data_IF_194573965533
#
_entry.id   IF_194573965533
#
_cell.length_a   1.000
_cell.length_b   1.000
_cell.length_c   1.000
_cell.angle_alpha   90.00
_cell.angle_beta   90.00
_cell.angle_gamma   90.00
#
_symmetry.space_group_name_H-M   'P 1'
#
loop_
_entity.id
_entity.type
_entity.pdbx_description
1 polymer ?
#
# COMPACT_ATOMS: atom_id res chain seq x y z
N UNK A 1 -11.47 49.13 25.04
CA UNK A 1 -12.52 48.59 24.19
C UNK A 1 -11.93 47.12 23.25
N UNK A 2 -12.02 46.20 23.72
CA UNK A 2 -11.50 45.28 22.92
C UNK A 2 -12.17 44.94 21.59
N UNK A 3 -11.67 45.04 20.60
CA UNK A 3 -12.59 44.35 18.91
C UNK A 3 -12.76 43.19 19.31
N UNK A 4 -13.76 43.16 19.84
CA UNK A 4 -14.31 41.75 19.82
C UNK A 4 -14.97 40.85 18.63
N UNK A 5 -13.92 40.17 18.25
CA UNK A 5 -14.11 39.48 17.07
C UNK A 5 -14.79 38.39 17.23
N UNK A 6 -15.44 37.99 16.07
CA UNK A 6 -16.35 36.51 16.98
C UNK A 6 -15.36 35.23 16.68
N UNK A 7 -15.49 35.08 17.81
CA UNK A 7 -14.80 33.67 17.90
C UNK A 7 -15.52 32.53 17.52
N UNK A 8 -14.85 31.70 16.29
CA UNK A 8 -15.62 30.61 15.99
C UNK A 8 -15.65 29.20 17.01
N UNK A 9 -16.59 28.45 17.38
CA UNK A 9 -16.86 27.75 17.97
C UNK A 9 -17.39 26.61 17.06
N UNK A 10 -16.32 25.19 17.25
CA UNK A 10 -16.88 24.32 16.60
C UNK A 10 -17.69 23.91 17.75
N UNK A 11 -18.66 23.48 17.73
CA UNK A 11 -19.79 22.68 19.24
C UNK A 11 -20.30 21.46 18.72
N UNK A 12 -20.06 21.01 17.30
CA UNK A 12 -21.34 19.76 17.12
C UNK A 12 -22.68 20.16 16.89
N UNK A 13 -23.07 19.16 17.08
CA UNK A 13 -24.86 19.21 17.05
C UNK A 13 -25.43 19.47 18.42
N UNK A 14 -25.70 20.63 18.57
CA UNK A 14 -26.00 20.81 19.83
C UNK A 14 -26.96 21.51 19.82
N UNK A 15 -28.57 21.51 20.39
CA UNK A 15 -29.56 22.22 20.73
C UNK A 15 -28.80 23.49 21.40
N UNK A 16 -28.80 24.51 20.81
CA UNK A 16 -28.70 26.23 21.53
C UNK A 16 -30.34 26.68 21.74
N UNK A 17 -30.06 27.44 22.91
CA UNK A 17 -31.40 28.29 22.99
C UNK A 17 -31.64 29.09 22.20
N UNK A 18 -32.71 29.77 21.83
CA UNK A 18 -33.24 30.72 21.68
C UNK A 18 -32.46 32.55 21.75
N UNK A 19 -32.17 32.35 23.25
CA UNK A 19 -31.98 33.03 23.91
C UNK A 19 -30.55 33.43 24.10
N UNK A 20 -29.94 32.75 23.34
CA UNK A 20 -28.59 32.92 23.50
C UNK A 20 -27.71 33.89 22.06
N UNK A 21 -26.54 34.78 22.75
CA UNK A 21 -26.36 35.82 21.50
C UNK A 21 -25.15 34.67 21.03
N UNK A 22 -25.58 33.51 20.54
CA UNK A 22 -24.71 32.44 19.74
C UNK A 22 -25.24 32.38 18.35
N UNK A 23 -24.54 32.78 17.04
CA UNK A 23 -25.09 32.55 15.74
C UNK A 23 -24.59 31.76 15.55
N UNK A 24 -25.10 30.25 15.40
CA UNK A 24 -25.17 28.76 14.67
C UNK A 24 -24.72 29.56 13.04
N UNK A 25 -24.05 28.92 12.20
CA UNK A 25 -24.00 29.18 10.91
C UNK A 25 -22.97 27.53 10.61
N UNK A 26 -24.00 26.81 9.29
CA UNK A 26 -23.92 25.95 9.11
C UNK A 26 -22.36 25.87 8.32
N UNK A 27 -21.73 25.07 8.69
CA UNK A 27 -20.28 24.76 7.99
C UNK A 27 -19.93 23.79 6.75
N UNK A 28 -19.39 23.54 5.74
CA UNK A 28 -18.97 22.63 4.92
C UNK A 28 -18.00 21.89 5.78
N UNK A 29 -17.95 20.74 5.98
CA UNK A 29 -17.12 20.02 6.46
C UNK A 29 -16.40 19.23 5.12
N UNK A 30 -15.33 19.55 5.03
CA UNK A 30 -15.22 18.55 3.62
C UNK A 30 -14.32 16.72 4.40
N UNK A 31 -14.06 16.63 5.19
CA UNK A 31 -13.59 15.36 5.71
C UNK A 31 -14.80 14.82 7.06
N UNK A 32 -15.25 13.83 6.58
CA UNK A 32 -15.45 12.62 8.15
C UNK A 32 -14.49 12.26 8.98
N UNK A 33 -15.12 12.09 10.45
CA UNK A 33 -14.40 11.35 10.98
C UNK A 33 -13.35 10.41 10.86
N UNK A 34 -14.00 9.59 9.86
CA UNK A 34 -13.26 8.25 9.85
C UNK A 34 -13.30 8.15 8.08
N UNK A 35 -12.28 9.08 7.62
CA UNK A 35 -12.09 9.25 6.26
C UNK A 35 -11.34 7.88 5.72
N UNK A 36 -11.79 7.33 4.76
CA UNK A 36 -11.19 6.28 3.63
C UNK A 36 -10.17 7.02 2.87
N UNK A 37 -9.49 5.84 2.83
CA UNK A 37 -8.22 6.29 1.98
C UNK A 37 -7.36 8.10 2.50
N UNK A 38 -7.21 8.26 3.66
CA UNK A 38 -6.79 8.93 4.14
C UNK A 38 -5.38 9.62 3.57
N UNK A 39 -4.79 8.71 3.70
CA UNK A 39 -2.86 9.08 3.15
C UNK A 39 -3.05 9.37 1.77
N UNK A 40 -4.02 8.61 0.84
CA UNK A 40 -3.89 9.46 -0.23
C UNK A 40 -4.70 10.64 -0.80
N UNK A 41 -5.85 11.13 0.23
CA UNK A 41 -6.07 11.98 -0.14
C UNK A 41 -5.89 13.27 0.68
N UNK A 42 -4.95 13.30 2.16
CA UNK A 42 -3.96 14.28 2.53
C UNK A 42 -5.22 14.80 3.67
N UNK A 43 -4.64 16.40 4.08
CA UNK A 43 -5.82 17.24 4.18
C UNK A 43 -4.80 18.67 4.24
N UNK A 44 -6.05 19.64 4.56
CA UNK A 44 -5.87 20.87 4.03
C UNK A 44 -5.33 21.50 5.49
N UNK A 45 -4.83 22.97 5.05
CA UNK A 45 -4.03 24.09 6.18
C UNK A 45 -5.48 24.83 6.87
N UNK A 46 -5.29 25.14 7.29
CA UNK A 46 -6.31 26.62 8.35
C UNK A 46 -7.13 27.80 6.67
N UNK A 47 -6.36 27.42 5.86
CA UNK A 47 -6.82 28.34 4.60
C UNK A 47 -7.21 27.79 3.34
N UNK A 48 -7.59 26.43 3.55
CA UNK A 48 -8.09 25.57 2.73
C UNK A 48 -7.23 24.91 1.78
N UNK A 49 -5.85 25.27 1.52
CA UNK A 49 -5.14 24.80 1.03
C UNK A 49 -4.72 23.35 1.52
N UNK A 50 -4.45 22.55 -0.05
CA UNK A 50 -3.98 21.29 0.40
C UNK A 50 -2.20 20.95 0.68
N UNK A 51 -2.31 20.45 1.93
CA UNK A 51 -0.87 20.52 2.14
C UNK A 51 -0.10 19.15 2.32
N UNK A 52 -0.99 17.97 1.78
CA UNK A 52 -0.90 16.69 1.42
C UNK A 52 -1.21 15.89 0.35
N UNK A 53 -1.03 14.70 0.17
CA UNK A 53 -1.62 14.18 -1.07
C UNK A 53 -2.64 14.55 -2.02
N UNK A 54 -3.68 13.96 -2.43
CA UNK A 54 -4.14 14.29 -3.71
C UNK A 54 -4.88 16.03 -3.32
N UNK A 55 -4.78 16.53 -2.44
CA UNK A 55 -5.26 17.72 -1.77
C UNK A 55 -4.36 18.74 -2.18
N UNK A 56 -3.02 18.48 -2.00
CA UNK A 56 -2.06 18.87 -2.25
C UNK A 56 -1.60 19.30 -3.75
N UNK A 57 -1.86 17.60 -4.26
CA UNK A 57 -1.17 17.42 -5.68
C UNK A 57 -1.85 18.32 -6.87
N UNK A 58 -3.72 18.30 -6.55
CA UNK A 58 -4.00 19.26 -7.08
C UNK A 58 -5.22 20.47 -6.18
N UNK A 59 -4.35 21.25 -5.83
CA UNK A 59 -4.99 22.57 -5.37
C UNK A 59 -5.42 23.40 -5.62
N UNK A 60 -4.79 23.34 -6.92
CA UNK A 60 -4.72 24.76 -7.77
C UNK A 60 -6.40 24.32 -8.72
N UNK A 61 -7.04 22.94 -8.28
CA UNK A 61 -8.05 22.38 -9.24
C UNK A 61 -9.48 22.42 -8.00
N UNK A 62 -8.64 21.99 -7.00
CA UNK A 62 -9.84 21.96 -5.59
C UNK A 62 -10.33 22.78 -4.70
N UNK A 63 -9.05 23.77 -4.93
CA UNK A 63 -9.37 24.92 -3.25
C UNK A 63 -10.38 25.99 -4.30
N UNK A 64 -11.18 26.33 -3.03
CA UNK A 64 -11.88 26.91 -3.31
C UNK A 64 -11.87 28.57 -2.31
N UNK A 65 -12.02 29.63 -3.24
CA UNK A 65 -12.02 30.90 -2.78
C UNK A 65 -13.23 31.82 -2.08
N UNK A 66 -14.21 31.19 -2.37
CA UNK A 66 -15.65 31.32 -2.19
C UNK A 66 -16.02 31.50 -0.63
N UNK A 67 -16.15 32.81 -0.17
CA UNK A 67 -16.59 32.86 0.98
C UNK A 67 -18.44 32.95 1.46
N UNK A 68 -18.38 32.24 2.21
CA UNK A 68 -19.90 32.31 2.87
C UNK A 68 -20.40 33.20 3.89
N UNK A 69 -20.49 34.19 3.20
CA UNK A 69 -21.17 35.57 4.26
C UNK A 69 -22.62 35.45 5.07
N UNK A 70 -22.28 35.66 6.23
CA UNK A 70 -23.30 35.62 7.37
C UNK A 70 -23.87 36.95 7.28
N UNK A 71 -25.02 37.81 6.60
CA UNK A 71 -25.34 39.29 7.06
C UNK A 71 -26.33 38.86 8.55
N UNK A 72 -25.66 39.45 9.49
CA UNK A 72 -26.83 39.48 10.98
C UNK A 72 -27.09 40.74 10.26
N UNK A 73 -28.41 41.19 10.93
CA UNK A 73 -29.15 42.70 11.19
C UNK A 73 -28.92 43.23 12.66
N UNK A 74 -28.22 43.61 12.86
CA UNK A 74 -27.89 44.23 14.11
C UNK A 74 -28.38 46.03 14.15
N UNK A 75 -28.61 46.38 15.64
CA UNK A 75 -28.96 47.78 16.07
C UNK A 75 -27.64 49.10 15.66
N UNK A 76 -27.76 50.05 15.94
CA UNK A 76 -27.25 50.80 15.88
C UNK A 76 -25.74 50.96 16.97
N UNK A 77 -25.93 49.80 18.06
CA UNK A 77 -24.53 49.53 19.26
C UNK A 77 -24.40 48.53 19.01
N UNK A 78 -24.10 47.50 17.72
CA UNK A 78 -23.92 46.28 17.33
C UNK A 78 -24.74 45.34 17.85
N UNK A 79 -26.04 45.45 18.49
CA UNK A 79 -26.53 44.19 19.09
C UNK A 79 -27.74 43.54 18.02
N UNK A 80 -27.43 41.96 17.91
CA UNK A 80 -28.34 41.57 16.92
C UNK A 80 -29.46 42.11 17.14
N UNK A 81 -30.48 42.20 16.05
CA UNK A 81 -32.16 42.48 16.37
C UNK A 81 -32.79 41.14 16.09
N UNK A 82 -33.10 40.58 17.64
CA UNK A 82 -34.15 39.55 17.69
C UNK A 82 -34.89 39.16 16.76
N UNK A 83 -35.48 38.24 15.87
CA UNK A 83 -36.89 37.89 15.20
C UNK A 83 -36.33 38.30 13.75
N UNK A 84 -35.16 38.89 13.67
CA UNK A 84 -34.61 39.21 12.48
C UNK A 84 -34.04 37.70 11.49
N UNK A 85 -34.42 37.68 10.15
CA UNK A 85 -33.88 36.97 9.24
C UNK A 85 -32.23 36.70 8.89
N UNK A 86 -31.55 35.59 9.47
CA UNK A 86 -30.15 35.60 8.76
C UNK A 86 -29.80 35.59 7.76
N UNK A 87 -29.32 36.20 6.71
CA UNK A 87 -29.12 36.57 5.06
C UNK A 87 -27.60 35.31 5.08
N UNK A 88 -27.71 33.87 4.74
CA UNK A 88 -26.31 33.36 4.41
C UNK A 88 -26.09 33.23 3.03
N UNK A 89 -25.40 34.02 2.67
CA UNK A 89 -25.20 34.03 1.14
C UNK A 89 -23.71 33.12 0.52
N UNK A 90 -23.77 32.49 -0.21
CA UNK A 90 -22.53 32.06 -0.44
C UNK A 90 -22.41 31.87 -2.05
N UNK A 91 -21.10 32.76 -2.32
CA UNK A 91 -20.70 32.79 -3.75
C UNK A 91 -20.76 31.07 -4.32
N UNK A 92 -20.99 31.54 -5.90
CA UNK A 92 -20.92 29.96 -6.53
C UNK A 92 -19.66 29.55 -6.44
N UNK A 93 -19.29 28.20 -5.85
CA UNK A 93 -18.30 28.09 -5.52
C UNK A 93 -17.80 27.05 -6.90
N UNK A 94 -17.16 27.34 -7.63
CA UNK A 94 -16.57 27.14 -8.89
C UNK A 94 -14.63 26.10 -8.74
N UNK A 95 -15.65 25.30 -8.22
CA UNK A 95 -14.19 24.41 -7.79
C UNK A 95 -14.63 23.40 -9.38
N UNK A 96 -13.18 22.61 -9.49
CA UNK A 96 -12.95 21.57 -10.11
C UNK A 96 -13.54 19.98 -9.48
N UNK A 97 -13.34 18.93 -9.99
CA UNK A 97 -12.86 17.82 -9.29
C UNK A 97 -11.71 16.82 -9.95
N UNK A 98 -11.24 15.81 -8.98
CA UNK A 98 -10.39 14.61 -9.56
C UNK A 98 -10.96 13.83 -8.94
N UNK A 99 -11.05 12.74 -10.13
CA UNK A 99 -11.98 11.53 -9.75
C UNK A 99 -10.60 10.38 -9.82
N UNK A 100 -10.33 9.37 -8.74
CA UNK A 100 -9.56 8.53 -8.83
C UNK A 100 -10.32 7.22 -9.01
N UNK A 101 -9.20 6.40 -9.10
CA UNK A 101 -9.04 4.61 -9.45
C UNK A 101 -9.64 4.09 -8.36
N UNK A 102 -9.60 4.08 -7.05
CA UNK A 102 -10.01 4.20 -5.72
C UNK A 102 -11.72 3.65 -6.07
N UNK A 103 -12.04 2.31 -5.50
CA UNK A 103 -13.23 1.47 -5.23
C UNK A 103 -13.46 1.42 -4.04
N UNK A 104 -14.97 2.43 -3.73
CA UNK A 104 -15.05 2.74 -2.12
C UNK A 104 -15.25 1.77 -1.80
N UNK A 105 -15.86 0.45 -1.86
CA UNK A 105 -16.26 -0.54 -1.58
C UNK A 105 -15.11 -1.26 -1.44
N UNK A 106 -14.19 -2.02 -2.00
CA UNK A 106 -13.23 -2.49 -1.92
C UNK A 106 -12.02 -1.50 -1.18
N UNK A 107 -11.66 -0.07 -0.77
CA UNK A 107 -11.48 0.73 -0.21
C UNK A 107 -12.04 0.35 0.94
N UNK A 108 -13.01 -0.26 1.46
CA UNK A 108 -13.67 0.41 2.81
C UNK A 108 -13.26 -1.57 3.36
N UNK A 109 -13.33 -1.95 2.42
CA UNK A 109 -13.14 -3.60 2.50
C UNK A 109 -11.98 -4.04 3.26
N UNK A 110 -10.73 -3.67 2.63
CA UNK A 110 -9.54 -3.21 2.51
C UNK A 110 -9.06 -2.83 4.20
N UNK A 111 -9.67 -1.79 5.10
CA UNK A 111 -9.78 -0.52 5.87
C UNK A 111 -10.23 -1.76 6.96
N UNK A 112 -11.41 -1.73 6.78
CA UNK A 112 -11.66 -2.99 7.93
C UNK A 112 -11.40 -4.69 8.04
N UNK A 113 -10.54 -5.26 6.92
CA UNK A 113 -9.86 -6.37 7.41
C UNK A 113 -8.33 -5.68 7.99
N UNK A 114 -7.94 -4.25 7.65
CA UNK A 114 -6.96 -4.68 8.50
C UNK A 114 -6.78 -4.22 10.23
N UNK A 115 -8.15 -3.30 10.26
CA UNK A 115 -8.65 -3.40 11.62
C UNK A 115 -8.78 -4.38 12.50
N UNK A 116 -9.64 -5.40 11.43
CA UNK A 116 -10.37 -6.82 12.20
C UNK A 116 -8.47 -7.39 12.37
N UNK A 117 -7.79 -7.28 11.66
CA UNK A 117 -6.78 -8.48 11.53
C UNK A 117 -5.88 -7.60 12.34
N UNK A 118 -6.17 -6.73 13.57
CA UNK A 118 -4.93 -5.17 14.52
C UNK A 118 -3.82 -5.43 14.07
N UNK A 119 -3.79 -4.82 12.45
CA UNK A 119 -2.52 -3.91 12.00
C UNK A 119 -2.46 -2.64 12.39
N UNK A 120 -1.87 -2.78 13.64
CA UNK A 120 -1.84 -1.14 14.38
C UNK A 120 -0.84 -0.12 13.57
N UNK A 121 0.20 -0.69 12.81
CA UNK A 121 1.25 0.06 12.41
C UNK A 121 1.43 -1.21 10.78
N UNK A 122 1.31 -1.01 9.35
CA UNK A 122 1.33 -1.60 8.35
C UNK A 122 0.45 -0.89 7.31
N UNK A 123 0.40 -1.76 6.01
CA UNK A 123 -0.57 -1.48 5.24
C UNK A 123 -1.28 -2.26 4.66
N UNK A 124 -2.24 -1.93 3.51
CA UNK A 124 -2.95 -3.39 2.22
C UNK A 124 -2.87 -2.35 1.42
N UNK A 125 -2.24 -2.62 -0.13
CA UNK A 125 -2.62 -2.25 -1.69
C UNK A 125 -3.56 -3.27 -1.95
N UNK A 126 -4.90 -2.65 -3.14
CA UNK A 126 -5.23 -3.80 -4.31
C UNK A 126 -4.54 -3.00 -5.68
N UNK A 127 -4.49 -3.37 -6.24
CA UNK A 127 -4.04 -2.93 -8.06
C UNK A 127 -4.73 -4.20 -8.49
N UNK A 128 -5.56 -3.28 -9.68
CA UNK A 128 -6.15 -4.53 -10.92
C UNK A 128 -5.00 -4.72 -11.86
N UNK A 129 -5.44 -5.74 -12.29
CA UNK A 129 -4.53 -6.59 -12.94
C UNK A 129 -4.42 -6.29 -14.44
N UNK A 130 -5.50 -5.80 -14.76
CA UNK A 130 -5.63 -5.37 -16.45
C UNK A 130 -5.42 -4.32 -16.54
N UNK A 131 -5.26 -2.89 -15.64
CA UNK A 131 -5.38 -1.88 -16.04
C UNK A 131 -4.14 -0.73 -15.63
N UNK A 132 -3.64 -1.40 -14.36
CA UNK A 132 -2.74 -1.10 -13.20
C UNK A 132 -3.34 -0.31 -12.23
N UNK A 133 -4.74 0.04 -12.59
CA UNK A 133 -5.21 1.16 -11.21
C UNK A 133 -5.36 0.41 -9.72
N UNK A 134 -5.15 1.74 -9.21
CA UNK A 134 -4.96 1.49 -7.46
C UNK A 134 -6.70 1.66 -6.64
N UNK A 135 -7.05 0.43 -6.70
CA UNK A 135 -8.95 -0.01 -6.34
C UNK A 135 -9.05 0.23 -5.02
N UNK A 136 -7.45 0.43 -3.54
CA UNK A 136 -7.53 1.02 -3.14
C UNK A 136 -6.34 0.98 -2.01
N UNK A 137 -5.98 1.73 -1.16
CA UNK A 137 -4.71 1.85 -0.96
C UNK A 137 -4.76 2.33 0.68
N UNK A 138 -4.53 1.77 2.30
CA UNK A 138 -4.73 2.09 3.56
C UNK A 138 -4.07 1.71 4.20
N UNK A 139 -3.13 2.32 4.83
CA UNK A 139 -2.07 2.70 6.11
C UNK A 139 -2.61 2.92 7.24
N UNK A 140 -1.66 2.23 7.80
CA UNK A 140 -2.00 2.61 9.68
C UNK A 140 -0.91 2.63 10.62
N UNK A 141 -0.88 3.70 11.66
CA UNK A 141 -1.70 4.19 12.02
C UNK A 141 -2.62 5.28 11.29
N UNK A 142 -4.23 5.89 11.10
CA UNK A 142 -4.64 6.89 10.32
C UNK A 142 -4.49 8.22 11.59
N UNK A 143 -4.71 9.42 10.95
CA UNK A 143 -5.13 10.33 11.36
C UNK A 143 -6.32 10.96 11.22
N UNK A 144 -6.54 12.23 12.24
CA UNK A 144 -7.47 12.38 12.10
C UNK A 144 -7.78 13.75 11.01
N UNK A 145 -7.85 14.20 9.80
CA UNK A 145 -7.83 14.81 8.39
C UNK A 145 -8.47 16.70 9.18
N UNK A 146 -9.29 16.11 10.21
CA UNK A 146 -10.00 17.57 10.61
C UNK A 146 -9.22 18.34 12.10
N UNK A 147 -8.06 17.33 12.69
CA UNK A 147 -7.39 17.50 13.86
C UNK A 147 -6.08 16.75 13.73
N UNK A 148 -5.16 17.73 12.53
CA UNK A 148 -3.83 16.64 12.52
C UNK A 148 -2.61 17.25 13.93
N UNK A 149 -2.96 18.19 14.30
CA UNK A 149 -2.25 18.20 15.76
C UNK A 149 -2.15 17.65 16.96
N UNK A 150 -3.40 16.80 17.03
CA UNK A 150 -3.65 15.71 17.99
C UNK A 150 -2.60 14.71 17.45
N UNK A 151 -1.83 13.85 16.33
CA UNK A 151 -1.03 13.26 15.75
C UNK A 151 0.37 13.75 15.51
N UNK A 152 0.27 15.06 15.93
CA UNK A 152 2.15 15.77 15.25
C UNK A 152 3.20 15.17 16.41
N UNK A 153 2.77 14.46 17.89
CA UNK A 153 3.76 14.06 18.12
C UNK A 153 3.72 12.46 18.61
N UNK A 154 3.33 11.53 18.01
CA UNK A 154 2.79 10.46 17.95
C UNK A 154 4.20 9.69 17.11
N UNK A 155 5.02 8.85 17.85
CA UNK A 155 6.20 8.23 17.70
C UNK A 155 5.93 6.96 16.28
N UNK A 156 4.72 6.80 15.96
CA UNK A 156 3.86 6.00 15.16
C UNK A 156 4.22 6.17 13.80
N UNK A 157 4.38 7.44 13.95
CA UNK A 157 4.43 7.64 12.59
C UNK A 157 2.76 7.71 11.82
N UNK A 158 1.98 8.80 12.03
CA UNK A 158 0.64 8.36 11.60
C UNK A 158 0.44 9.14 10.26
N UNK A 159 1.24 9.99 9.78
CA UNK A 159 1.50 10.73 8.39
C UNK A 159 2.17 9.46 7.32
N UNK A 160 2.51 8.94 7.46
CA UNK A 160 3.31 7.64 6.87
C UNK A 160 2.39 7.25 5.94
N UNK A 161 2.14 7.11 4.91
CA UNK A 161 2.07 6.55 3.81
C UNK A 161 2.80 5.13 3.54
N UNK A 162 2.48 4.04 4.47
CA UNK A 162 3.15 2.90 4.53
C UNK A 162 3.29 2.05 2.71
N UNK A 163 1.59 2.38 2.05
CA UNK A 163 1.89 1.74 0.65
C UNK A 163 2.82 2.39 -0.19
N UNK A 164 3.14 3.57 0.31
CA UNK A 164 4.45 4.13 -0.96
C UNK A 164 6.21 4.34 -0.11
N UNK A 165 5.89 3.96 0.91
CA UNK A 165 7.21 3.82 1.84
C UNK A 165 7.75 2.08 1.29
N UNK A 166 9.61 2.65 1.50
CA UNK A 166 10.03 1.24 1.20
C UNK A 166 10.56 0.60 2.54
N UNK A 167 10.53 -0.94 2.66
CA UNK A 167 10.56 -1.69 4.29
C UNK A 167 11.62 -2.72 3.73
N UNK A 168 12.27 -3.71 4.54
CA UNK A 168 12.53 -4.53 4.27
C UNK A 168 11.45 -5.88 3.98
N UNK A 169 12.20 -6.72 3.31
CA UNK A 169 11.29 -7.07 2.20
C UNK A 169 10.77 -8.64 2.12
N UNK A 170 12.06 -9.53 2.29
CA UNK A 170 12.50 -10.91 2.92
C UNK A 170 11.22 -11.95 1.93
N UNK A 171 11.03 -13.31 2.13
CA UNK A 171 11.16 -14.54 1.66
C UNK A 171 9.87 -13.97 0.04
N UNK A 172 9.38 -12.99 0.03
CA UNK A 172 8.05 -12.58 -1.07
C UNK A 172 9.50 -12.00 -2.00
N UNK A 173 10.12 -11.46 -2.44
CA UNK A 173 11.38 -11.63 -2.89
C UNK A 173 11.77 -13.00 -3.88
N UNK A 174 11.39 -14.12 -3.22
CA UNK A 174 11.95 -15.26 -3.68
C UNK A 174 11.05 -15.64 -5.11
N UNK A 175 9.84 -14.43 -5.10
CA UNK A 175 9.41 -14.77 -6.61
C UNK A 175 9.71 -14.55 -7.60
N UNK A 176 10.67 -13.18 -7.49
CA UNK A 176 11.37 -12.41 -8.40
C UNK A 176 12.90 -13.51 -8.75
N UNK A 177 13.36 -14.08 -7.41
CA UNK A 177 14.28 -15.46 -7.78
C UNK A 177 13.86 -16.12 -8.58
N UNK A 178 12.92 -16.47 -8.48
CA UNK A 178 12.23 -17.83 -9.36
C UNK A 178 11.90 -17.31 -10.45
N UNK A 179 11.29 -16.50 -11.02
CA UNK A 179 11.46 -15.45 -12.04
C UNK A 179 12.77 -15.55 -13.36
N UNK A 180 14.04 -15.09 -12.29
CA UNK A 180 15.22 -15.18 -13.07
C UNK A 180 15.69 -16.79 -13.02
N UNK A 181 15.37 -17.76 -12.35
CA UNK A 181 15.55 -19.14 -12.86
C UNK A 181 14.87 -19.40 -14.24
N UNK A 182 13.47 -19.00 -13.94
CA UNK A 182 13.04 -19.35 -15.34
C UNK A 182 12.98 -18.94 -16.06
N UNK A 183 12.90 -17.99 -16.32
CA UNK A 183 13.77 -16.95 -17.96
C UNK A 183 15.11 -17.48 -18.15
N UNK A 184 15.86 -18.21 -17.13
CA UNK A 184 17.28 -18.88 -17.96
C UNK A 184 17.56 -20.29 -18.11
N UNK A 185 16.46 -20.96 -17.89
CA UNK A 185 16.10 -22.65 -18.09
C UNK A 185 16.33 -23.26 -16.97
N UNK A 186 16.07 -22.56 -15.49
CA UNK A 186 17.19 -23.38 -14.28
C UNK A 186 15.52 -24.08 -13.71
N UNK A 187 14.60 -24.12 -13.97
CA UNK A 187 13.56 -24.92 -13.57
C UNK A 187 13.40 -26.51 -13.00
N UNK A 188 14.66 -27.07 -13.85
CA UNK A 188 15.06 -28.24 -13.39
C UNK A 188 16.30 -28.52 -12.09
N UNK A 189 16.39 -27.28 -11.22
CA UNK A 189 17.54 -27.29 -10.41
C UNK A 189 16.65 -27.66 -9.07
N UNK A 190 17.26 -28.55 -8.43
CA UNK A 190 17.02 -29.15 -7.31
C UNK A 190 18.64 -29.36 -6.64
N UNK A 191 17.97 -29.13 -4.91
CA UNK A 191 19.11 -29.59 -3.58
C UNK A 191 18.55 -30.25 -2.43
N UNK A 192 19.22 -30.61 -1.84
CA UNK A 192 19.22 -31.18 -0.66
C UNK A 192 19.37 -29.96 0.75
N UNK A 193 17.99 -29.87 1.06
CA UNK A 193 17.64 -28.51 2.66
C UNK A 193 18.11 -29.59 3.47
N UNK A 194 18.96 -29.54 4.38
CA UNK A 194 19.37 -30.00 5.78
C UNK A 194 19.06 -29.00 7.16
N UNK A 195 18.56 -28.05 6.62
CA UNK A 195 18.17 -26.74 7.37
C UNK A 195 19.02 -25.55 7.58
N UNK A 196 20.09 -25.54 7.60
CA UNK A 196 21.14 -24.93 6.76
C UNK A 196 22.28 -24.82 5.76
N UNK A 197 23.07 -23.91 5.32
CA UNK A 197 24.11 -24.18 4.56
C UNK A 197 24.59 -22.94 4.97
N UNK A 198 26.28 -23.15 4.35
CA UNK A 198 27.37 -22.77 5.11
C UNK A 198 27.82 -21.80 3.35
N UNK A 199 27.78 -20.42 3.65
CA UNK A 199 28.28 -19.41 1.92
C UNK A 199 29.03 -18.76 2.20
N UNK A 200 30.67 -18.34 1.71
CA UNK A 200 31.22 -17.64 2.15
C UNK A 200 32.06 -17.48 3.49
N UNK A 201 31.84 -18.71 3.95
CA UNK A 201 32.29 -18.43 5.71
C UNK A 201 31.01 -17.79 7.06
N UNK A 202 29.63 -17.58 6.18
CA UNK A 202 28.83 -17.77 6.79
C UNK A 202 27.76 -18.41 7.01
N UNK A 203 26.82 -18.81 8.19
CA UNK A 203 25.80 -19.98 8.08
C UNK A 203 24.62 -19.59 7.86
N UNK A 204 23.38 -19.59 7.00
CA UNK A 204 22.58 -19.70 6.76
C UNK A 204 21.33 -20.55 7.02
N UNK A 205 20.13 -19.99 7.79
CA UNK A 205 19.61 -20.84 8.13
C UNK A 205 17.96 -20.86 7.67
N UNK A 206 17.21 -21.90 7.25
CA UNK A 206 15.65 -21.98 7.23
C UNK A 206 15.05 -21.61 8.78
N UNK A 207 13.70 -21.03 8.25
CA UNK A 207 13.18 -20.92 9.53
C UNK A 207 13.40 -21.84 10.52
N UNK A 208 13.31 -21.79 11.93
CA UNK A 208 13.50 -22.67 12.84
C UNK A 208 14.65 -23.90 12.40
N UNK A 209 15.69 -23.63 11.69
CA UNK A 209 16.34 -24.08 11.08
C UNK A 209 15.32 -25.61 10.39
N UNK A 210 14.97 -25.78 10.08
CA UNK A 210 13.35 -26.51 9.28
C UNK A 210 14.71 -27.19 8.38
N UNK A 211 14.86 -28.66 8.23
CA UNK A 211 15.47 -29.15 6.95
C UNK A 211 14.44 -30.04 6.21
N UNK A 212 14.30 -29.41 5.25
CA UNK A 212 13.51 -29.72 4.07
C UNK A 212 13.19 -30.70 2.87
N UNK A 213 14.44 -31.63 3.38
CA UNK A 213 15.18 -32.45 2.31
C UNK A 213 15.06 -32.15 0.97
N UNK A 214 14.50 -33.01 0.06
CA UNK A 214 15.17 -32.83 -1.52
C UNK A 214 13.97 -31.85 -1.77
N UNK A 215 14.76 -30.78 -2.20
CA UNK A 215 13.33 -29.88 -3.00
C UNK A 215 13.53 -29.38 -4.10
N UNK A 216 12.81 -28.93 -4.71
CA UNK A 216 12.40 -28.13 -6.20
C UNK A 216 12.11 -26.79 -6.25
N UNK A 217 11.80 -26.12 -7.44
CA UNK A 217 11.82 -24.72 -7.13
C UNK A 217 10.32 -24.88 -6.71
N UNK A 218 9.05 -25.40 -6.93
CA UNK A 218 7.92 -25.29 -6.38
C UNK A 218 8.06 -25.68 -4.90
N UNK A 219 8.59 -26.54 -4.70
CA UNK A 219 8.45 -26.98 -3.57
C UNK A 219 9.30 -25.84 -2.26
N UNK A 220 10.55 -25.30 -2.83
CA UNK A 220 10.63 -24.25 -2.27
C UNK A 220 9.77 -22.98 -1.51
N UNK A 221 8.97 -22.69 -3.39
CA UNK A 221 8.25 -21.54 -2.49
C UNK A 221 7.08 -21.97 -2.13
N UNK A 222 6.62 -23.30 -1.65
CA UNK A 222 5.21 -23.95 -0.66
C UNK A 222 6.20 -23.38 0.68
N UNK A 223 7.29 -24.39 1.01
CA UNK A 223 8.04 -24.39 2.42
C UNK A 223 8.70 -22.78 2.65
N UNK A 224 8.64 -21.85 1.90
CA UNK A 224 9.91 -21.13 1.78
C UNK A 224 11.05 -21.43 2.45
N UNK A 225 11.82 -21.90 1.51
CA UNK A 225 13.07 -22.71 2.02
C UNK A 225 14.06 -21.91 1.54
N UNK A 226 14.89 -21.64 2.10
CA UNK A 226 16.22 -20.58 2.30
C UNK A 226 17.34 -21.13 1.59
N UNK A 227 17.45 -21.83 2.38
CA UNK A 227 19.06 -23.03 1.67
C UNK A 227 18.72 -23.19 0.03
N UNK A 228 17.55 -23.28 -0.33
CA UNK A 228 17.14 -23.57 -1.75
C UNK A 228 17.64 -21.80 -2.72
N UNK A 229 17.10 -21.32 -2.64
CA UNK A 229 17.18 -20.05 -2.57
C UNK A 229 18.06 -19.36 -2.79
N UNK A 230 19.42 -19.64 -1.84
CA UNK A 230 20.79 -19.45 -1.19
C UNK A 230 21.43 -20.05 -2.46
N UNK A 231 21.46 -21.76 -3.22
CA UNK A 231 22.36 -22.08 -3.65
C UNK A 231 21.72 -21.88 -5.40
N UNK A 232 20.87 -21.48 -5.23
CA UNK A 232 19.97 -20.93 -6.76
C UNK A 232 20.93 -19.91 -7.44
N UNK A 233 20.36 -18.90 -6.18
CA UNK A 233 21.16 -17.40 -6.35
C UNK A 233 22.73 -17.60 -6.48
N UNK A 234 23.43 -18.48 -5.72
CA UNK A 234 24.60 -18.58 -6.28
C UNK A 234 24.74 -19.25 -7.96
N UNK A 235 24.00 -19.93 -8.02
CA UNK A 235 24.04 -20.31 -9.50
C UNK A 235 23.50 -19.38 -10.58
N UNK A 236 22.36 -18.61 -10.25
CA UNK A 236 22.30 -17.24 -10.56
C UNK A 236 22.92 -16.68 -11.47
N UNK A 237 24.17 -16.27 -10.30
CA UNK A 237 24.64 -14.98 -10.19
C UNK A 237 24.06 -13.95 -9.64
N UNK A 238 24.66 -12.68 -9.40
CA UNK A 238 23.83 -11.22 -9.21
C UNK A 238 23.56 -10.55 -10.32
N UNK A 239 23.46 -10.43 -11.60
CA UNK A 239 23.30 -9.84 -12.76
C UNK A 239 21.81 -10.30 -13.15
N UNK A 240 21.79 -11.81 -12.83
CA UNK A 240 20.60 -12.60 -13.30
C UNK A 240 19.25 -12.33 -12.66
N UNK A 241 19.67 -11.55 -11.05
CA UNK A 241 18.69 -11.38 -9.99
C UNK A 241 18.31 -10.06 -10.33
N UNK A 242 18.89 -9.37 -10.41
CA UNK A 242 19.22 -7.66 -10.16
C UNK A 242 18.80 -7.30 -11.35
N UNK A 243 18.94 -7.61 -12.90
CA UNK A 243 18.04 -7.68 -13.73
C UNK A 243 16.80 -7.47 -14.27
N UNK A 244 16.94 -8.99 -13.52
CA UNK A 244 14.75 -9.75 -13.49
C UNK A 244 14.21 -8.42 -12.09
N UNK A 245 14.88 -8.26 -10.89
CA UNK A 245 13.85 -7.02 -10.41
C UNK A 245 14.01 -6.19 -11.33
N UNK A 246 14.68 -5.48 -11.34
CA UNK A 246 14.66 -4.34 -12.28
C UNK A 246 13.58 -4.35 -13.35
N UNK A 247 13.63 -5.45 -14.31
CA UNK A 247 12.27 -5.20 -15.32
C UNK A 247 10.51 -5.50 -14.41
N UNK A 248 10.67 -6.12 -12.87
CA UNK A 248 9.69 -6.41 -12.37
C UNK A 248 9.69 -4.68 -11.76
N UNK A 249 10.11 -3.62 -11.62
CA UNK A 249 9.93 -2.26 -10.82
C UNK A 249 10.84 -2.18 -9.42
N UNK A 250 11.38 -2.99 -9.14
CA UNK A 250 12.34 -2.69 -8.24
C UNK A 250 13.02 -1.90 -8.35
N UNK A 251 13.40 -0.94 -7.63
CA UNK A 251 14.46 0.49 -7.63
C UNK A 251 13.78 1.56 -8.48
N UNK A 252 12.81 1.28 -8.82
CA UNK A 252 12.12 2.55 -9.67
C UNK A 252 10.91 3.56 -8.48
N UNK A 253 10.85 4.37 -8.96
CA UNK A 253 9.44 5.35 -8.23
C UNK A 253 8.41 5.43 -9.26
N UNK A 254 7.08 5.12 -8.64
CA UNK A 254 5.90 5.11 -9.46
C UNK A 254 5.17 6.70 -8.89
N UNK A 255 5.05 7.27 -9.91
CA UNK A 255 4.34 9.11 -9.84
C UNK A 255 3.02 8.55 -10.27
N UNK A 256 2.22 8.91 -9.10
CA UNK A 256 0.93 8.74 -9.19
C UNK A 256 0.39 10.05 -9.77
N UNK A 257 0.73 11.41 -8.90
CA UNK A 257 0.65 12.58 -9.62
C UNK A 257 1.38 13.75 -8.85
N UNK A 258 1.25 14.83 -8.93
CA UNK A 258 2.81 15.51 -8.57
C UNK A 258 2.45 15.37 -7.22
N UNK A 259 4.37 15.04 -7.26
CA UNK A 259 4.60 15.08 -5.47
C UNK A 259 4.11 13.68 -4.78
N UNK A 260 3.46 13.21 -5.45
CA UNK A 260 2.30 11.58 -4.53
C UNK A 260 3.14 10.69 -5.69
N UNK A 261 4.60 10.26 -5.22
CA UNK A 261 5.39 9.53 -5.33
C UNK A 261 6.23 8.60 -4.47
N UNK A 262 5.85 6.73 -5.06
CA UNK A 262 6.61 5.55 -4.46
C UNK A 262 8.03 6.06 -4.01
N UNK A 263 8.76 5.60 -3.07
CA UNK A 263 9.66 5.41 -2.36
C UNK A 263 10.33 4.19 -3.28
N UNK A 264 11.64 4.17 -4.28
CA UNK A 264 12.26 2.93 -5.19
C UNK A 264 12.59 2.03 -4.23
N UNK A 265 12.61 1.78 -2.85
CA UNK A 265 13.71 0.95 -2.34
C UNK A 265 14.98 1.20 -2.71
N UNK A 266 15.71 -0.01 -2.10
CA UNK A 266 17.01 0.17 -2.27
C UNK A 266 17.22 -1.51 -2.91
N UNK A 267 17.83 -1.71 -4.17
CA UNK A 267 18.19 -2.69 -4.64
C UNK A 267 19.76 -2.61 -4.64
N UNK A 268 20.57 -3.72 -4.52
CA UNK A 268 22.12 -3.20 -4.18
C UNK A 268 22.24 -4.16 -5.99
N UNK A 269 23.50 -3.22 -5.78
CA UNK A 269 24.36 -3.75 -7.32
C UNK A 269 24.85 -4.49 -7.57
N UNK A 270 25.24 -5.20 -8.86
CA UNK A 270 25.64 -6.42 -8.90
C UNK A 270 26.98 -6.51 -7.99
N UNK A 271 28.22 -5.31 -8.12
CA UNK A 271 29.14 -5.01 -7.79
C UNK A 271 28.80 -4.86 -5.86
N UNK A 272 28.23 -4.67 -5.66
CA UNK A 272 27.50 -4.94 -3.93
C UNK A 272 27.14 -6.65 -3.71
N UNK A 273 26.66 -6.87 -4.17
CA UNK A 273 26.97 -8.44 -4.41
C UNK A 273 27.64 -9.53 -4.81
N UNK A 274 29.20 -9.00 -4.82
CA UNK A 274 30.19 -9.72 -5.37
C UNK A 274 30.78 -10.83 -4.17
N UNK A 275 30.47 -10.69 -3.12
CA UNK A 275 30.71 -11.68 -2.26
C UNK A 275 29.66 -12.81 -2.01
N UNK A 276 29.77 -13.58 -1.89
CA UNK A 276 29.23 -15.29 -2.16
C UNK A 276 27.70 -14.45 -1.02
N UNK A 277 28.28 -14.05 0.30
CA UNK A 277 27.09 -14.11 1.55
C UNK A 277 26.40 -12.79 1.53
N UNK A 278 26.97 -11.95 0.88
CA UNK A 278 26.13 -10.79 0.09
C UNK A 278 24.66 -11.35 -1.03
N UNK A 279 25.53 -11.78 -1.83
CA UNK A 279 24.33 -12.98 -2.73
C UNK A 279 23.55 -13.92 -2.04
N UNK A 280 24.19 -14.41 -1.35
CA UNK A 280 23.19 -15.28 -0.33
C UNK A 280 22.01 -14.80 0.10
N UNK A 281 22.29 -13.53 1.09
CA UNK A 281 20.99 -12.81 1.59
C UNK A 281 19.91 -12.04 0.70
N UNK A 282 20.68 -11.56 -0.82
CA UNK A 282 19.76 -10.67 -1.56
C UNK A 282 18.97 -12.09 -2.50
N UNK A 283 19.46 -13.12 -2.14
CA UNK A 283 18.86 -14.23 -2.78
C UNK A 283 17.82 -15.04 -2.32
N UNK A 284 17.32 -14.46 -0.94
CA UNK A 284 16.24 -14.79 -0.05
C UNK A 284 15.58 -13.58 0.35
N UNK A 285 15.79 -12.40 -0.15
CA UNK A 285 15.55 -10.87 0.14
C UNK A 285 15.49 -10.47 1.22
N UNK A 286 16.76 -10.67 1.78
CA UNK A 286 17.44 -10.11 2.93
C UNK A 286 18.98 -9.11 2.54
N UNK A 287 19.20 -8.52 3.76
CA UNK A 287 20.50 -7.56 3.23
C UNK A 287 19.77 -6.16 2.85
N UNK A 288 20.48 -5.20 2.28
CA UNK A 288 19.86 -4.28 2.28
C UNK A 288 18.95 -3.40 1.15
N UNK A 289 18.40 -4.71 0.65
CA UNK A 289 17.11 -4.83 0.03
C UNK A 289 16.01 -4.37 0.44
N UNK A 290 15.29 -3.14 -0.18
CA UNK A 290 14.12 -2.99 0.62
C UNK A 290 13.13 -2.52 -0.71
N UNK A 291 11.41 -2.44 -0.50
CA UNK A 291 10.54 -2.37 -1.65
C UNK A 291 9.53 -1.83 -1.13
N UNK A 292 8.92 -1.06 -1.77
CA UNK A 292 7.23 -0.62 -1.72
C UNK A 292 6.61 -1.76 -1.50
N UNK A 293 5.44 -1.68 -0.81
CA UNK A 293 4.37 -2.54 -0.85
C UNK A 293 3.86 -2.46 -2.18
N UNK A 294 3.86 -1.06 -2.92
CA UNK A 294 3.14 -1.02 -4.39
C UNK A 294 4.24 -1.57 -5.56
N UNK A 295 5.49 -1.96 -5.14
CA UNK A 295 6.41 -2.51 -6.15
C UNK A 295 6.50 -3.80 -6.43
N UNK A 296 5.59 -4.45 -4.93
CA UNK A 296 5.42 -5.76 -4.91
C UNK A 296 3.98 -6.06 -5.26
N UNK A 297 3.31 -5.61 -5.20
CA UNK A 297 2.07 -5.65 -5.96
C UNK A 297 1.77 -5.49 -7.63
N UNK A 298 2.96 -4.70 -7.74
CA UNK A 298 3.34 -4.38 -9.46
C UNK A 298 4.10 -5.93 -10.07
N UNK A 299 4.88 -6.46 -9.27
CA UNK A 299 5.62 -7.46 -9.36
C UNK A 299 4.29 -8.92 -9.64
N UNK A 300 3.71 -8.71 -8.51
CA UNK A 300 2.39 -9.64 -8.49
C UNK A 300 1.08 -9.71 -9.53
N UNK A 301 1.69 -8.10 -10.17
CA UNK A 301 1.01 -8.11 -11.52
C UNK A 301 1.41 -8.57 -12.59
N UNK A 302 2.65 -8.71 -12.73
CA UNK A 302 3.76 -9.11 -13.93
C UNK A 302 3.29 -10.50 -13.69
N UNK A 303 3.55 -11.26 -12.97
CA UNK A 303 2.95 -12.95 -12.93
C UNK A 303 1.70 -13.33 -13.39
N UNK A 304 0.54 -12.53 -12.63
CA UNK A 304 -0.80 -12.46 -12.76
C UNK A 304 -1.06 -12.10 -14.49
N UNK A 305 -1.02 -11.66 -15.30
CA UNK A 305 -0.49 -10.96 -16.28
C UNK A 305 -0.10 -11.43 -17.08
N UNK A 306 0.42 -12.60 -17.62
CA UNK A 306 1.01 -13.49 -18.83
C UNK A 306 2.30 -12.74 -19.23
N UNK A 307 3.28 -12.27 -17.55
CA UNK A 307 4.53 -11.62 -17.69
C UNK A 307 4.51 -10.01 -17.85
N UNK A 308 2.94 -9.38 -18.12
CA UNK A 308 3.09 -7.86 -18.14
C UNK A 308 2.38 -7.13 -17.28
N UNK A 309 3.19 -5.95 -16.87
CA UNK A 309 2.06 -5.18 -15.88
C UNK A 309 2.05 -3.90 -16.55
N UNK A 310 0.97 -2.99 -16.10
CA UNK A 310 0.28 -1.48 -16.04
C UNK A 310 1.23 -1.15 -14.79
N UNK A 311 2.30 0.19 -15.16
CA UNK A 311 2.55 0.87 -14.13
C UNK A 311 1.03 1.20 -12.85
N UNK A 312 1.08 1.23 -11.75
CA UNK A 312 0.49 1.73 -11.01
C UNK A 312 -0.14 3.20 -11.57
N UNK A 313 -1.26 3.53 -11.36
CA UNK A 313 -1.86 4.78 -11.77
C UNK A 313 -3.15 5.17 -10.55
N UNK A 314 -3.18 6.10 -9.67
CA UNK A 314 -4.48 6.91 -8.92
C UNK A 314 -5.40 7.79 -9.25
N UNK A 315 -5.15 8.19 -10.55
CA UNK A 315 -6.56 9.17 -10.59
C UNK A 315 -7.12 9.23 -12.23
N UNK A 316 -7.77 9.25 -12.10
CA UNK A 316 -8.69 8.45 -13.45
C UNK A 316 -9.12 9.51 -14.47
N UNK A 317 -9.60 10.54 -13.84
CA UNK A 317 -9.62 12.11 -14.33
C UNK A 317 -9.64 13.46 -13.61
N UNK A 318 -9.43 14.41 -14.12
CA UNK A 318 -9.22 15.36 -13.01
C UNK A 318 -10.98 16.96 -14.35
N UNK A 319 -11.70 17.18 -13.93
CA UNK A 319 -12.49 17.90 -14.54
C UNK A 319 -11.58 19.11 -13.97
N UNK A 320 -11.39 20.17 -14.48
CA UNK A 320 -11.29 21.79 -14.65
C UNK A 320 -12.33 22.47 -14.19
N UNK A 321 -12.26 24.23 -13.75
CA UNK A 321 -12.87 25.02 -13.17
C UNK A 321 -13.60 25.30 -14.53
N UNK A 322 -13.33 25.36 -15.44
CA UNK A 322 -14.13 25.82 -16.43
C UNK A 322 -15.10 24.35 -17.30
N UNK A 323 -14.88 23.22 -16.14
CA UNK A 323 -15.57 22.12 -16.82
C UNK A 323 -15.16 21.06 -17.86
N UNK A 324 -13.78 21.11 -18.09
CA UNK A 324 -13.35 20.45 -18.93
C UNK A 324 -12.73 19.07 -18.12
N UNK A 325 -13.11 18.04 -18.86
CA UNK A 325 -12.47 16.67 -18.17
C UNK A 325 -11.43 16.38 -18.93
N UNK A 326 -10.39 15.87 -18.15
CA UNK A 326 -8.89 15.48 -18.84
C UNK A 326 -8.75 13.76 -18.34
N UNK A 327 -8.99 12.74 -18.90
CA UNK A 327 -9.00 11.26 -18.58
C UNK A 327 -7.66 10.79 -18.26
N UNK A 328 -7.26 9.86 -17.90
CA UNK A 328 -5.56 9.24 -17.53
C UNK A 328 -6.24 7.78 -18.29
N UNK A 329 -5.54 7.34 -18.91
CA UNK A 329 -5.31 5.53 -18.97
C UNK A 329 -3.72 5.31 -19.18
N UNK A 330 -3.28 4.24 -18.56
CA UNK A 330 -2.42 3.76 -18.90
C UNK A 330 -2.34 2.60 -19.81
N UNK A 331 -1.36 2.99 -20.91
CA UNK A 331 -1.95 2.40 -22.44
C UNK A 331 -0.66 1.63 -22.86
N UNK A 332 0.63 1.69 -22.39
CA UNK A 332 1.46 0.70 -22.17
C UNK A 332 2.51 -0.15 -21.52
N UNK A 333 2.07 -1.27 -21.50
CA UNK A 333 2.23 -1.95 -20.00
C UNK A 333 3.78 -2.63 -20.37
N UNK A 334 4.14 -2.57 -19.20
CA UNK A 334 5.78 -3.07 -19.49
C UNK A 334 5.82 -4.94 -19.46
N UNK A 335 6.60 -5.55 -20.70
CA UNK A 335 6.94 -6.90 -20.50
C UNK A 335 8.22 -7.30 -19.64
N UNK A 336 7.67 -7.43 -18.22
CA UNK A 336 8.67 -8.11 -17.45
C UNK A 336 9.12 -9.21 -17.56
N UNK A 337 8.46 -10.32 -17.83
CA UNK A 337 8.68 -12.00 -17.89
C UNK A 337 7.74 -12.25 -19.24
N UNK A 338 8.58 -13.65 -19.55
CA UNK A 338 7.77 -14.54 -20.22
C UNK A 338 6.23 -15.30 -20.21
N UNK A 339 5.52 -15.50 -21.16
CA UNK A 339 4.08 -15.87 -20.74
C UNK A 339 4.51 -17.44 -19.81
N UNK A 340 5.28 -18.23 -20.66
CA UNK A 340 5.83 -19.19 -20.05
C UNK A 340 6.14 -19.17 -18.32
N UNK A 341 7.20 -18.32 -17.91
CA UNK A 341 7.44 -18.27 -16.55
C UNK A 341 6.58 -17.44 -15.43
N UNK A 342 5.24 -16.38 -16.42
CA UNK A 342 4.11 -16.31 -15.21
C UNK A 342 3.48 -17.60 -15.30
N UNK A 343 2.91 -18.36 -15.90
CA UNK A 343 2.04 -18.92 -15.66
C UNK A 343 3.28 -20.23 -14.68
N UNK A 344 3.90 -20.83 -15.19
CA UNK A 344 4.63 -21.72 -14.26
C UNK A 344 4.58 -21.09 -12.42
N UNK A 345 5.23 -19.58 -12.48
CA UNK A 345 4.99 -19.22 -11.21
C UNK A 345 3.80 -19.10 -10.58
N UNK A 346 2.43 -18.88 -11.21
CA UNK A 346 0.98 -18.58 -10.97
C UNK A 346 0.74 -19.94 -10.35
N UNK A 347 1.23 -20.96 -11.33
CA UNK A 347 0.78 -22.41 -10.85
C UNK A 347 1.72 -23.03 -9.09
N UNK A 348 2.71 -22.49 -9.00
CA UNK A 348 3.77 -22.65 -7.91
C UNK A 348 2.95 -21.95 -6.85
N UNK A 349 3.02 -20.02 -7.06
CA UNK A 349 2.14 -19.34 -5.47
C UNK A 349 0.79 -19.80 -5.44
N UNK A 350 -0.12 -20.65 -6.30
CA UNK A 350 -1.21 -21.47 -6.52
C UNK A 350 -1.22 -22.58 -5.16
N UNK A 351 -0.10 -23.06 -5.71
CA UNK A 351 0.20 -24.45 -4.60
C UNK A 351 1.07 -23.66 -3.12
N UNK A 352 1.25 -22.91 -3.31
CA UNK A 352 1.86 -22.01 -2.27
C UNK A 352 0.32 -21.86 -0.88
N UNK A 353 -0.49 -21.24 -1.66
CA UNK A 353 -1.72 -21.21 -0.63
C UNK A 353 -2.66 -22.32 -0.22
N UNK A 354 -2.82 -23.58 -1.62
CA UNK A 354 -3.54 -24.52 -1.39
C UNK A 354 -2.66 -25.68 -0.22
N UNK A 355 -1.34 -25.43 -0.49
CA UNK A 355 -0.49 -26.78 0.29
C UNK A 355 0.80 -26.25 0.57
N UNK A 356 0.68 -24.95 0.58
CA UNK A 356 2.57 -24.41 1.61
C UNK A 356 1.84 -23.69 2.99
N UNK A 357 2.52 -23.26 3.28
CA UNK A 357 2.76 -21.93 4.53
C UNK A 357 2.28 -21.14 3.93
N UNK A 358 1.21 -20.28 2.89
CA UNK A 358 0.33 -19.39 2.36
C UNK A 358 -1.36 -19.65 2.86
N UNK A 359 -1.25 -20.97 3.27
CA UNK A 359 -2.86 -21.83 3.50
C UNK A 359 -3.94 -20.78 4.66
N UNK A 360 -3.26 -19.86 5.18
CA UNK A 360 -4.34 -19.00 5.99
C UNK A 360 -4.79 -18.00 4.98
N UNK A 361 -4.42 -17.91 3.80
CA UNK A 361 -4.46 -17.17 2.53
C UNK A 361 -6.03 -17.28 1.95
N UNK A 362 -6.38 -18.79 2.07
CA UNK A 362 -6.78 -19.41 1.07
C UNK A 362 -8.28 -18.67 1.51
N UNK A 363 -9.43 -17.90 -0.04
CA UNK A 363 -10.48 -17.98 -0.17
C UNK A 363 -11.40 -19.06 0.17
N UNK A 364 -12.80 -18.56 0.42
CA UNK A 364 -13.64 -19.38 0.17
C UNK A 364 -14.26 -20.26 -1.00
N UNK A 365 -14.26 -19.37 -1.70
CA UNK A 365 -15.60 -19.34 -3.31
C UNK A 365 -14.31 -19.90 -4.37
N UNK A 366 -13.18 -19.41 -4.49
CA UNK A 366 -12.53 -19.57 -5.16
C UNK A 366 -11.01 -19.64 -5.36
N UNK A 367 -9.71 -19.77 -6.05
CA UNK A 367 -8.36 -19.98 -5.82
C UNK A 367 -7.70 -18.82 -5.77
N UNK A 368 -6.56 -18.83 -5.08
CA UNK A 368 -5.25 -17.50 -4.89
C UNK A 368 -4.19 -18.41 -5.24
N UNK A 369 -3.17 -16.70 -5.77
CA UNK A 369 -1.81 -17.22 -5.85
C UNK A 369 -1.27 -16.30 -4.91
N UNK A 370 -0.19 -16.39 -3.92
CA UNK A 370 0.64 -15.86 -2.85
C UNK A 370 1.67 -15.93 -2.02
N UNK A 371 2.27 -15.29 -1.56
CA UNK A 371 3.77 -15.61 -1.12
C UNK A 371 3.93 -15.26 0.26
N UNK A 372 3.66 -15.58 1.66
CA UNK A 372 4.34 -14.99 2.90
C UNK A 372 5.63 -14.41 3.05
N UNK A 373 5.85 -13.71 3.45
CA UNK A 373 7.48 -13.42 4.00
C UNK A 373 7.46 -12.92 5.32
N UNK A 374 8.56 -12.96 6.19
CA UNK A 374 9.02 -12.50 7.35
C UNK A 374 10.56 -11.56 7.50
N UNK A 375 10.37 -10.38 6.97
CA UNK A 375 11.91 -9.99 7.07
C UNK A 375 12.73 -9.16 8.09
N UNK A 376 13.46 -9.43 8.56
CA UNK A 376 14.46 -8.98 9.86
C UNK A 376 14.71 -7.27 9.69
N UNK A 377 14.84 -6.72 10.05
CA UNK A 377 15.01 -5.04 9.99
C UNK A 377 16.17 -4.78 10.90
N UNK A 378 16.49 -5.33 12.04
CA UNK A 378 17.86 -4.71 12.09
C UNK A 378 17.59 -3.86 13.29
N UNK A 379 16.22 -3.66 13.91
CA UNK A 379 15.54 -3.04 14.59
C UNK A 379 15.23 -3.74 15.66
N UNK A 380 15.59 -3.54 17.21
CA UNK A 380 14.78 -4.13 18.43
C UNK A 380 14.18 -3.41 19.56
N UNK A 381 13.65 -4.46 20.13
CA UNK A 381 12.50 -3.42 20.88
C UNK A 381 13.34 -3.42 22.24
N UNK A 382 12.44 -2.36 22.88
CA UNK A 382 13.60 -2.18 24.47
C UNK A 382 13.71 -3.76 25.22
N UNK A 383 13.00 -5.35 24.78
CA UNK A 383 13.97 -6.49 26.02
C UNK A 383 14.64 -7.27 24.24
N UNK A 384 15.70 -6.26 23.36
CA UNK A 384 16.20 -6.99 22.68
C UNK A 384 15.69 -8.13 21.81
N UNK A 385 14.36 -7.62 21.75
CA UNK A 385 13.48 -8.66 20.39
C UNK A 385 13.64 -7.87 19.26
N UNK A 386 14.10 -8.68 17.86
CA UNK A 386 14.42 -8.16 16.77
C UNK A 386 13.03 -7.91 16.00
N UNK A 387 12.50 -6.95 15.61
CA UNK A 387 11.28 -6.51 15.26
C UNK A 387 11.48 -6.61 13.49
N UNK A 388 10.37 -7.79 13.18
CA UNK A 388 10.10 -7.93 12.06
C UNK A 388 9.15 -6.98 11.18
N UNK A 389 9.16 -7.45 10.03
CA UNK A 389 8.30 -6.45 9.00
C UNK A 389 7.64 -8.18 8.56
N UNK A 390 6.36 -8.20 8.50
CA UNK A 390 5.53 -9.47 8.04
C UNK A 390 4.66 -8.94 6.82
N UNK A 391 4.70 -10.18 5.76
CA UNK A 391 3.81 -9.87 4.59
C UNK A 391 3.02 -10.39 4.13
N UNK A 392 2.31 -10.87 3.56
CA UNK A 392 1.49 -11.52 2.47
C UNK A 392 1.32 -10.70 1.40
N UNK A 393 1.91 -11.16 0.19
CA UNK A 393 1.04 -10.70 -1.38
C UNK A 393 1.30 -11.69 -2.28
N UNK A 394 -0.27 -11.66 -3.15
CA UNK A 394 -0.71 -12.53 -3.84
C UNK A 394 -1.81 -11.78 -4.44
N UNK A 395 -2.58 -12.93 -5.38
CA UNK A 395 -3.33 -12.27 -6.18
C UNK A 395 -4.78 -13.21 -6.24
N UNK A 396 -5.77 -12.63 -6.88
CA UNK A 396 -6.77 -13.48 -7.37
C UNK A 396 -7.79 -13.14 -8.24
N UNK A 397 -9.16 -14.16 -8.64
CA UNK A 397 -8.79 -15.83 -8.33
C UNK A 397 -7.26 -15.79 -9.51
N UNK A 398 -6.63 -16.77 -9.14
CA UNK A 398 -5.72 -17.79 -8.85
C UNK A 398 -5.45 -18.23 -11.13
N UNK A 399 -6.38 -18.56 -11.35
CA UNK A 399 -7.08 -19.06 -12.82
C UNK A 399 -7.77 -17.79 -13.62
N UNK A 400 -8.10 -16.73 -13.28
CA UNK A 400 -8.52 -15.60 -13.96
C UNK A 400 -8.40 -14.43 -12.98
N UNK A 401 -6.61 -13.76 -12.87
CA UNK A 401 -6.45 -13.02 -12.03
C UNK A 401 -6.95 -11.70 -12.48
N UNK A 402 -7.40 -10.46 -10.87
CA UNK A 402 -8.17 -9.45 -11.53
C UNK A 402 -7.51 -8.69 -10.74
N UNK A 403 -7.31 -9.18 -9.63
CA UNK A 403 -6.51 -8.10 -8.00
C UNK A 403 -5.50 -8.82 -7.47
N UNK A 404 -4.30 -7.85 -7.47
CA UNK A 404 -3.05 -7.97 -7.23
C UNK A 404 -3.36 -7.41 -5.70
N UNK A 405 -2.62 -8.02 -4.72
CA UNK A 405 -3.41 -7.41 -2.53
C UNK A 405 -1.67 -7.70 -2.37
N UNK A 406 -1.59 -6.74 -1.60
CA UNK A 406 0.02 -7.03 -1.10
C UNK A 406 -0.32 -6.19 0.96
N UNK A 407 0.05 -6.92 1.31
CA UNK A 407 -0.85 -6.61 2.83
C UNK A 407 0.89 -6.60 3.91
N UNK A 408 1.23 -5.48 5.01
CA UNK A 408 2.38 -5.15 5.23
C UNK A 408 2.08 -5.05 7.05
N UNK A 409 2.80 -5.37 8.05
CA UNK A 409 2.67 -4.98 9.15
C UNK A 409 4.13 -5.14 9.88
N UNK A 410 4.17 -3.98 10.63
CA UNK A 410 5.69 -3.94 11.10
C UNK A 410 5.12 -4.20 12.55
N UNK A 411 6.49 -4.67 13.11
CA UNK A 411 6.94 -5.67 14.34
C UNK A 411 5.17 -6.65 14.66
N UNK A 412 5.56 -7.34 13.11
CA UNK A 412 4.76 -8.78 13.24
C UNK A 412 5.44 -10.01 13.40
N UNK A 413 4.93 -10.86 13.87
CA UNK A 413 5.19 -12.22 14.34
C UNK A 413 5.61 -13.34 12.63
N UNK A 414 4.71 -13.38 11.89
CA UNK A 414 4.98 -14.39 10.93
C UNK A 414 3.79 -13.38 9.86
N UNK A 415 4.50 -13.75 8.28
CA UNK A 415 3.17 -13.19 7.02
C UNK A 415 2.02 -14.03 7.26
N UNK A 416 2.34 -15.73 7.74
CA UNK A 416 0.89 -16.52 7.76
C UNK A 416 0.08 -16.05 8.85
N UNK A 417 0.72 -15.51 10.01
CA UNK A 417 -0.57 -15.34 11.30
C UNK A 417 -1.03 -14.12 10.87
N UNK A 418 -0.06 -12.93 10.72
CA UNK A 418 -0.66 -11.81 10.47
C UNK A 418 -1.05 -11.45 9.48
N UNK A 419 -0.45 -11.76 8.35
CA UNK A 419 -1.07 -10.48 7.05
C UNK A 419 -1.84 -12.08 6.20
N UNK A 420 -1.58 -12.94 5.91
CA UNK A 420 -2.22 -14.28 5.26
C UNK A 420 -4.26 -13.85 5.20
N UNK A 421 -4.47 -14.24 6.71
CA UNK A 421 -5.45 -13.96 7.40
C UNK A 421 -6.35 -12.72 6.61
N UNK A 422 -5.28 -11.76 6.76
CA UNK A 422 -6.06 -10.39 6.01
C UNK A 422 -6.60 -10.58 4.79
N UNK A 423 -5.56 -10.75 3.61
CA UNK A 423 -5.58 -11.30 2.67
C UNK A 423 -6.73 -12.14 2.29
N UNK A 424 -6.90 -13.15 3.27
CA UNK A 424 -8.52 -13.96 2.65
C UNK A 424 -9.66 -13.31 3.37
N UNK A 425 -9.47 -12.15 3.83
CA UNK A 425 -10.71 -11.48 4.33
C UNK A 425 -10.93 -10.41 3.20
N UNK A 426 -10.01 -9.61 2.34
CA UNK A 426 -10.02 -9.01 1.61
C UNK A 426 -10.81 -9.83 0.12
N UNK A 427 -10.34 -10.94 -0.12
CA UNK A 427 -10.41 -11.61 -0.95
C UNK A 427 -11.85 -12.14 -0.80
N UNK A 428 -12.42 -12.33 0.48
CA UNK A 428 -13.66 -12.63 0.65
C UNK A 428 -14.81 -11.86 0.99
N UNK A 429 -14.26 -10.27 0.54
CA UNK A 429 -15.25 -9.37 0.97
C UNK A 429 -15.50 -8.68 -0.28
N UNK A 430 -14.86 -9.01 -1.57
CA UNK A 430 -14.89 -8.31 -2.51
C UNK A 430 -15.97 -9.36 -3.38
N UNK A 431 -16.99 -8.60 -4.12
CA UNK A 431 -17.80 -9.24 -5.23
C UNK A 431 -17.38 -9.26 -6.53
N UNK A 432 -17.35 -10.19 -7.14
CA UNK A 432 -16.86 -10.24 -8.50
C UNK A 432 -18.36 -10.51 -9.31
N UNK A 433 -19.73 -10.02 -8.57
CA UNK A 433 -20.48 -9.23 -9.80
C UNK A 433 -20.26 -8.81 -10.53
N UNK A 434 -20.63 -8.92 -11.92
CA UNK A 434 -20.29 -8.26 -13.42
C UNK A 434 -21.20 -6.95 -13.22
#
# INVERSE_FOLDING_TARGET
MSDGLPVMLNIGKREISSDSDILCVPIYRRYSDSQPAQHLLGYLDETGHGLTGIEKAFDSVLFSDGEVKARVPADAYGRTISGSEIEITSDPVNIGSVRLTIDLDIQNAVEYALDNGKISEGCAIVIDIEDGAVRAAASRPVYNANRVSDSLSSSSAPFLNRCFSSFAVGSIFKVAVAAAALERGLDGFECECKGSCSVGGVVFGCSSNTAHGKVDLKKALEVSCNTYFINLGQKLGADAITETAALLGFGQKNEFADGIISEPGTVPTAEALNTPAALANFSFGQGSFTASPVQIAQMLCAVANSGKYNRPYLVASVTDKSGKETSYENKYPVVALSEETSRKLTEMLTSVVENGNGSSAKPKDFSAAGKTATAQTGIFDKNGVELCNTWFGGFFPSDNPKYAVVIMKQGGSSGAEDCAPVFRQIADSINFSE
#
